data_IF_949233407735
#
_entry.id   IF_949233407735
#
_cell.length_a   1.000
_cell.length_b   1.000
_cell.length_c   1.000
_cell.angle_alpha   90.00
_cell.angle_beta   90.00
_cell.angle_gamma   90.00
#
_symmetry.space_group_name_H-M   'P 1'
#
loop_
_entity.id
_entity.type
_entity.pdbx_description
1 polymer ?
#
# COMPACT_ATOMS: atom_id res chain seq x y z
N UNK A 1 -38.04 -12.02 37.52
CA UNK A 1 -38.15 -11.68 35.72
C UNK A 1 -37.34 -13.10 34.94
N UNK A 2 -38.17 -13.15 34.17
CA UNK A 2 -37.71 -14.88 33.31
C UNK A 2 -36.16 -14.74 32.59
N UNK A 3 -35.11 -15.14 32.48
CA UNK A 3 -33.70 -14.93 31.62
C UNK A 3 -34.07 -14.97 30.57
N UNK A 4 -35.21 -15.48 29.79
CA UNK A 4 -35.41 -14.57 28.08
C UNK A 4 -35.58 -13.85 28.15
N UNK A 5 -36.08 -12.45 28.89
CA UNK A 5 -36.69 -11.25 28.87
C UNK A 5 -35.49 -10.72 28.77
N UNK A 6 -34.34 -10.81 29.79
CA UNK A 6 -32.68 -10.52 29.73
C UNK A 6 -32.09 -10.69 28.48
N UNK A 7 -32.14 -11.84 27.72
CA UNK A 7 -31.40 -12.51 26.73
C UNK A 7 -31.77 -11.30 25.80
N UNK A 8 -33.05 -11.56 25.78
CA UNK A 8 -33.74 -10.51 24.72
C UNK A 8 -33.19 -8.89 24.45
N UNK A 9 -33.28 -8.15 25.54
CA UNK A 9 -32.96 -6.95 26.70
C UNK A 9 -31.40 -6.62 25.33
N UNK A 10 -30.80 -7.88 26.24
CA UNK A 10 -29.11 -8.06 25.90
C UNK A 10 -28.90 -7.98 24.68
N UNK A 11 -29.37 -8.72 23.64
CA UNK A 11 -29.32 -8.71 22.23
C UNK A 11 -29.56 -7.69 21.49
N UNK A 12 -30.88 -6.92 21.61
CA UNK A 12 -31.12 -5.77 20.95
C UNK A 12 -30.14 -4.85 21.35
N UNK A 13 -29.53 -4.10 22.92
CA UNK A 13 -28.76 -3.54 23.00
C UNK A 13 -27.53 -3.74 22.44
N UNK A 14 -27.02 -5.00 21.94
CA UNK A 14 -25.85 -5.38 21.49
C UNK A 14 -25.57 -5.16 19.90
N UNK A 15 -27.18 -5.33 19.65
CA UNK A 15 -27.41 -5.32 17.87
C UNK A 15 -27.40 -3.53 17.75
N UNK A 16 -28.04 -2.60 18.26
CA UNK A 16 -28.11 -1.60 18.39
C UNK A 16 -26.54 -0.76 18.72
N UNK A 17 -26.07 -1.29 19.38
CA UNK A 17 -24.10 -0.82 19.76
C UNK A 17 -23.71 -1.53 18.11
N UNK A 18 -24.03 -2.36 17.54
CA UNK A 18 -22.94 -2.74 16.34
C UNK A 18 -23.66 -1.92 15.28
N UNK A 19 -24.63 -1.91 15.36
CA UNK A 19 -25.17 -0.87 14.11
C UNK A 19 -24.72 0.28 14.16
N UNK A 20 -24.68 1.31 15.26
CA UNK A 20 -24.26 2.77 15.73
C UNK A 20 -22.43 2.55 15.57
N UNK A 21 -21.71 1.39 16.31
CA UNK A 21 -20.72 1.34 15.52
C UNK A 21 -20.05 1.39 13.74
N UNK A 22 -21.24 0.93 13.53
CA UNK A 22 -21.13 0.72 11.82
C UNK A 22 -21.38 1.80 11.18
N UNK A 23 -22.59 2.77 11.80
CA UNK A 23 -22.39 4.02 11.09
C UNK A 23 -21.69 5.09 11.43
N UNK A 24 -21.05 5.12 12.98
CA UNK A 24 -20.37 6.24 12.97
C UNK A 24 -18.93 5.16 12.42
N UNK A 25 -18.55 4.12 11.67
CA UNK A 25 -17.42 4.03 11.06
C UNK A 25 -17.89 4.47 9.61
N UNK A 26 -18.58 4.46 9.03
CA UNK A 26 -19.38 4.70 7.94
C UNK A 26 -19.22 5.98 7.65
N UNK A 27 -19.89 7.06 8.63
CA UNK A 27 -19.85 8.39 8.67
C UNK A 27 -18.34 9.24 8.40
N UNK A 28 -17.66 8.49 9.80
CA UNK A 28 -15.42 8.60 9.62
C UNK A 28 -15.20 8.40 7.91
N UNK A 29 -15.64 7.18 7.41
CA UNK A 29 -14.98 7.02 6.20
C UNK A 29 -15.57 8.05 5.07
N UNK A 30 -16.80 8.97 5.32
CA UNK A 30 -17.48 9.37 4.38
C UNK A 30 -16.73 10.86 4.38
N UNK A 31 -16.58 11.25 6.23
CA UNK A 31 -16.01 12.77 6.50
C UNK A 31 -14.77 12.38 5.91
N UNK A 32 -13.42 11.44 5.66
CA UNK A 32 -12.59 11.23 5.73
C UNK A 32 -12.40 11.32 3.74
N UNK A 33 -13.33 10.93 3.05
CA UNK A 33 -13.04 10.75 1.90
C UNK A 33 -13.55 12.36 1.30
N UNK A 34 -14.35 12.82 2.27
CA UNK A 34 -15.09 13.96 1.16
C UNK A 34 -13.78 15.38 1.87
N UNK A 35 -13.44 15.23 2.76
CA UNK A 35 -11.90 16.27 3.29
C UNK A 35 -11.18 15.89 2.28
N UNK A 36 -10.52 15.02 1.94
CA UNK A 36 -9.47 14.73 1.19
C UNK A 36 -8.62 14.25 1.59
N UNK A 37 -8.98 13.52 2.91
CA UNK A 37 -7.97 13.67 3.91
C UNK A 37 -7.61 12.01 4.48
N UNK A 38 -8.58 10.71 3.33
CA UNK A 38 -7.68 9.48 3.25
C UNK A 38 -6.75 9.56 3.14
N UNK A 39 -6.12 9.99 1.78
CA UNK A 39 -4.54 10.77 1.97
C UNK A 39 -3.73 11.09 3.49
N UNK A 40 -4.24 11.97 3.93
CA UNK A 40 -3.32 12.31 5.16
C UNK A 40 -3.85 11.36 6.24
N UNK A 41 -4.75 10.78 6.77
CA UNK A 41 -5.38 9.95 7.48
C UNK A 41 -3.97 8.42 6.98
N UNK A 42 -3.83 8.16 6.40
CA UNK A 42 -2.90 7.10 6.33
C UNK A 42 -1.60 7.75 6.58
N UNK A 43 -1.26 8.12 6.20
CA UNK A 43 0.04 8.85 6.27
C UNK A 43 0.45 9.14 7.44
N UNK A 44 -0.56 10.16 8.92
CA UNK A 44 -0.85 10.18 10.16
C UNK A 44 -0.50 8.82 10.27
N UNK A 45 -1.62 7.77 10.29
CA UNK A 45 -1.06 6.39 10.55
C UNK A 45 0.10 5.81 10.66
N UNK A 46 0.54 5.50 9.40
CA UNK A 46 2.31 5.53 9.02
C UNK A 46 3.02 6.15 10.13
N UNK A 47 2.91 7.42 10.18
CA UNK A 47 4.17 8.03 11.01
C UNK A 47 3.59 7.59 12.43
N UNK A 48 2.45 7.27 12.86
CA UNK A 48 2.16 7.33 14.20
C UNK A 48 2.89 5.59 14.70
N UNK A 49 2.87 4.37 13.99
CA UNK A 49 3.60 3.13 13.50
C UNK A 49 4.86 3.74 13.81
N UNK A 50 5.36 4.37 13.01
CA UNK A 50 6.95 4.48 12.59
C UNK A 50 7.66 4.86 14.48
N UNK A 51 6.76 6.37 14.78
CA UNK A 51 7.10 6.74 15.82
C UNK A 51 7.15 5.48 17.32
N UNK A 52 6.23 4.91 17.57
CA UNK A 52 5.82 3.36 17.92
C UNK A 52 7.33 2.28 17.58
N UNK A 53 7.71 2.90 16.89
CA UNK A 53 9.12 1.57 16.67
C UNK A 53 10.35 2.18 16.59
N UNK A 54 9.76 3.74 17.04
CA UNK A 54 11.51 4.11 17.58
C UNK A 54 12.24 4.60 16.36
N UNK A 55 11.31 5.07 15.29
CA UNK A 55 12.38 5.90 14.15
C UNK A 55 12.34 7.09 14.22
N UNK A 56 13.60 7.70 14.07
CA UNK A 56 13.96 9.06 14.45
C UNK A 56 13.22 10.13 13.33
N UNK A 57 12.57 11.06 14.14
CA UNK A 57 11.85 12.27 13.66
C UNK A 57 12.23 12.33 12.16
N UNK A 58 13.61 12.60 12.22
CA UNK A 58 14.40 13.28 11.47
C UNK A 58 14.05 12.45 9.76
N UNK A 59 13.94 11.05 10.13
CA UNK A 59 14.37 10.09 8.89
C UNK A 59 12.89 10.42 8.33
N UNK A 60 11.68 10.35 9.33
CA UNK A 60 10.51 10.35 9.08
C UNK A 60 10.13 11.60 7.62
N UNK A 61 10.63 12.74 8.32
CA UNK A 61 10.63 14.17 7.78
C UNK A 61 10.75 14.54 6.06
N UNK A 62 12.21 13.93 6.18
CA UNK A 62 13.20 13.36 5.34
C UNK A 62 12.40 12.55 3.97
N UNK A 63 11.58 11.23 4.69
CA UNK A 63 10.59 10.72 3.91
C UNK A 63 9.28 11.01 3.08
N UNK A 64 8.78 12.03 4.63
CA UNK A 64 7.13 12.71 4.22
C UNK A 64 8.13 14.14 2.50
N UNK A 65 9.16 14.44 3.23
CA UNK A 65 9.56 15.87 2.23
C UNK A 65 9.96 15.23 0.74
N UNK A 66 10.35 13.88 0.66
CA UNK A 66 10.73 13.50 -0.89
C UNK A 66 9.80 12.73 -1.26
N UNK A 67 8.86 12.70 -0.72
CA UNK A 67 7.43 11.81 -1.08
C UNK A 67 7.18 10.51 -1.46
N UNK A 68 7.95 10.20 -0.31
CA UNK A 68 8.26 8.60 -0.57
C UNK A 68 7.09 7.57 0.43
N UNK A 69 6.33 9.02 1.33
CA UNK A 69 5.26 8.68 1.84
C UNK A 69 4.25 9.15 1.35
N UNK A 70 3.57 7.98 -0.27
CA UNK A 70 2.47 8.21 -0.40
C UNK A 70 1.43 7.89 0.37
N UNK A 71 -0.54 8.31 -0.68
CA UNK A 71 -1.31 7.10 -0.24
C UNK A 71 -1.18 5.87 -0.37
N UNK A 72 -0.47 5.48 -1.88
CA UNK A 72 -0.73 4.68 -2.52
C UNK A 72 0.83 3.86 -2.23
N UNK A 73 1.33 4.36 -1.73
CA UNK A 73 2.75 3.66 -0.83
C UNK A 73 2.49 2.85 0.28
N UNK A 74 1.54 3.66 0.94
CA UNK A 74 0.76 3.29 2.31
C UNK A 74 -0.62 2.44 2.13
N UNK A 75 -1.47 2.22 1.38
CA UNK A 75 -1.76 0.81 0.97
C UNK A 75 -0.19 -0.38 0.60
N UNK A 76 -0.28 -1.18 1.72
CA UNK A 76 -0.01 -1.92 1.49
C UNK A 76 -0.71 -2.69 0.49
N UNK A 77 0.53 -2.53 -0.76
CA UNK A 77 0.01 -3.41 -1.93
C UNK A 77 0.81 -5.05 -1.06
N UNK A 78 -0.16 -5.70 -1.47
CA UNK A 78 0.19 -7.26 -0.72
C UNK A 78 1.51 -7.58 -0.79
N UNK A 79 2.08 -8.11 0.02
CA UNK A 79 3.73 -8.62 -0.30
C UNK A 79 4.09 -9.31 -1.01
N UNK A 80 2.98 -10.08 -2.05
CA UNK A 80 3.16 -10.40 -3.42
C UNK A 80 3.22 -9.77 -4.63
N UNK A 81 2.76 -8.27 -4.71
CA UNK A 81 2.73 -7.22 -5.68
C UNK A 81 3.44 -7.35 -6.98
N UNK A 82 4.91 -8.06 -6.26
CA UNK A 82 5.64 -8.29 -7.94
C UNK A 82 5.49 -10.02 -7.51
N UNK A 83 5.19 -10.40 -9.16
CA UNK A 83 4.76 -11.42 -9.72
C UNK A 83 5.97 -12.11 -10.89
N UNK A 84 6.86 -12.96 -10.26
CA UNK A 84 7.57 -13.86 -11.32
C UNK A 84 7.51 -14.01 -12.85
N UNK A 85 7.55 -13.30 -13.86
CA UNK A 85 7.23 -13.25 -14.84
C UNK A 85 6.41 -12.25 -15.27
N UNK A 86 6.24 -11.41 -14.57
CA UNK A 86 5.09 -10.26 -15.33
C UNK A 86 5.68 -9.10 -15.45
N UNK A 87 5.46 -8.19 -15.80
CA UNK A 87 6.22 -6.46 -16.62
C UNK A 87 5.28 -5.37 -15.86
N UNK A 88 6.12 -4.65 -15.90
CA UNK A 88 5.74 -3.37 -14.59
C UNK A 88 5.88 -2.27 -15.10
N UNK A 89 5.30 -1.50 -15.09
CA UNK A 89 5.34 -0.02 -15.58
C UNK A 89 5.50 1.16 -14.34
N UNK A 90 6.35 2.01 -14.41
CA UNK A 90 6.43 3.01 -13.51
C UNK A 90 7.10 4.63 -14.31
N UNK A 91 6.47 5.62 -14.24
CA UNK A 91 7.01 7.14 -14.41
C UNK A 91 8.06 7.35 -13.31
N UNK A 92 9.63 7.29 -14.18
CA UNK A 92 10.50 7.74 -13.46
C UNK A 92 11.03 8.88 -13.56
N UNK A 93 10.97 10.12 -13.15
CA UNK A 93 11.34 11.34 -13.77
C UNK A 93 10.54 11.57 -14.91
N UNK A 94 10.69 12.44 -16.17
CA UNK A 94 10.03 12.38 -17.62
C UNK A 94 10.15 10.81 -17.99
N UNK A 95 10.81 9.85 -18.00
CA UNK A 95 10.80 8.50 -18.93
C UNK A 95 9.84 7.95 -18.57
N UNK A 96 9.79 6.86 -18.95
CA UNK A 96 8.76 5.50 -18.62
C UNK A 96 9.25 4.06 -18.67
N UNK A 97 9.51 3.50 -17.09
CA UNK A 97 10.86 2.24 -17.16
C UNK A 97 10.00 1.17 -16.90
N UNK A 98 10.17 0.01 -17.71
CA UNK A 98 9.86 -1.15 -17.43
C UNK A 98 10.53 -2.05 -16.98
N UNK A 99 10.07 -2.81 -16.31
CA UNK A 99 11.00 -3.69 -15.09
C UNK A 99 9.99 -5.18 -15.29
N UNK A 100 10.58 -6.62 -15.81
CA UNK A 100 10.48 -7.64 -15.77
C UNK A 100 10.79 -8.24 -14.84
N UNK A 101 10.26 -9.05 -13.88
CA UNK A 101 10.32 -9.53 -12.60
C UNK A 101 10.79 -10.77 -13.37
N UNK A 102 11.86 -11.72 -12.78
CA UNK A 102 12.46 -12.76 -12.41
C UNK A 102 11.82 -13.82 -11.48
N UNK A 103 12.43 -12.94 -10.13
CA UNK A 103 11.90 -13.36 -8.84
C UNK A 103 11.52 -12.83 -8.05
N UNK A 104 11.42 -13.23 -7.08
CA UNK A 104 11.27 -12.54 -6.09
C UNK A 104 11.78 -13.27 -4.73
N UNK A 105 12.74 -12.57 -3.77
CA UNK A 105 13.34 -13.16 -3.02
C UNK A 105 13.52 -11.81 -1.68
N UNK A 106 13.81 -12.63 -0.02
CA UNK A 106 13.78 -11.74 0.76
C UNK A 106 15.57 -11.18 0.93
N UNK A 107 15.42 -9.92 1.52
CA UNK A 107 16.40 -8.94 1.50
C UNK A 107 17.43 -9.69 2.00
N UNK A 108 18.73 -9.62 2.18
CA UNK A 108 19.48 -10.03 3.43
C UNK A 108 19.63 -10.21 4.41
N UNK A 109 18.97 -9.53 5.48
CA UNK A 109 18.18 -9.02 6.41
C UNK A 109 17.04 -9.88 7.06
N UNK A 110 16.35 -10.43 5.72
CA UNK A 110 15.16 -11.21 5.97
C UNK A 110 13.99 -10.17 6.32
N UNK A 111 13.76 -8.75 6.21
CA UNK A 111 13.32 -7.78 7.08
C UNK A 111 12.02 -7.46 5.45
N UNK A 112 12.22 -7.65 4.30
CA UNK A 112 11.48 -7.69 3.11
C UNK A 112 11.89 -8.02 2.09
N UNK A 113 10.90 -8.03 1.09
CA UNK A 113 10.51 -8.93 -0.68
C UNK A 113 11.20 -8.12 -1.08
N UNK A 114 12.49 -8.86 -1.90
CA UNK A 114 13.09 -7.75 -3.13
C UNK A 114 12.35 -8.59 -4.41
N UNK A 115 11.80 -7.68 -5.26
CA UNK A 115 12.10 -8.29 -6.52
C UNK A 115 13.15 -7.88 -7.66
N UNK A 116 13.83 -9.07 -8.24
CA UNK A 116 14.88 -8.98 -8.96
C UNK A 116 14.68 -9.51 -10.31
N UNK A 117 15.18 -8.74 -11.48
CA UNK A 117 14.86 -8.99 -12.59
C UNK A 117 15.65 -7.89 -13.91
N UNK A 118 14.89 -7.91 -14.77
CA UNK A 118 15.50 -6.82 -15.84
C UNK A 118 15.10 -5.31 -15.72
N UNK A 119 15.23 -4.28 -16.15
CA UNK A 119 14.87 -2.87 -16.62
C UNK A 119 15.30 -2.22 -17.85
N UNK A 120 14.10 -2.08 -18.42
CA UNK A 120 14.64 -0.96 -19.80
C UNK A 120 14.21 0.17 -19.41
N UNK A 121 14.47 1.39 -19.73
CA UNK A 121 13.68 2.67 -20.20
C UNK A 121 13.04 2.49 -21.50
N UNK A 122 12.30 4.18 -21.14
CA UNK A 122 11.61 4.14 -22.81
C UNK A 122 12.90 4.46 -23.63
N UNK A 123 12.45 4.23 -25.22
CA UNK A 123 13.42 4.69 -25.90
C UNK A 123 14.89 3.89 -26.06
N UNK A 124 14.90 3.22 -24.57
CA UNK A 124 16.39 1.87 -24.95
C UNK A 124 15.94 0.79 -25.06
N UNK A 125 16.82 0.31 -25.83
CA UNK A 125 16.26 -1.04 -26.18
C UNK A 125 17.45 -2.37 -25.64
N UNK A 126 18.18 -1.57 -24.46
CA UNK A 126 19.02 -2.72 -23.75
C UNK A 126 18.31 -2.89 -21.93
N UNK A 127 18.31 -4.58 -22.02
CA UNK A 127 17.56 -4.69 -20.20
C UNK A 127 19.00 -4.58 -19.70
N UNK A 128 18.71 -3.67 -18.93
CA UNK A 128 19.88 -3.89 -17.58
C UNK A 128 19.46 -4.63 -16.65
N UNK A 129 20.00 -5.75 -15.45
CA UNK A 129 19.41 -6.82 -14.42
C UNK A 129 20.05 -5.29 -13.10
N UNK A 130 18.80 -5.43 -12.54
CA UNK A 130 17.85 -4.65 -11.62
C UNK A 130 17.54 -5.22 -10.52
N UNK A 131 17.61 -4.83 -9.45
CA UNK A 131 15.69 -4.97 -8.28
C UNK A 131 15.01 -4.06 -8.05
N UNK A 132 14.36 -3.93 -7.29
CA UNK A 132 13.15 -3.33 -6.92
C UNK A 132 12.35 -3.97 -5.44
N UNK A 133 12.68 -2.70 -4.55
CA UNK A 133 11.75 -2.88 -3.12
C UNK A 133 11.32 -1.93 -3.00
N UNK A 134 10.68 -1.16 -4.06
CA UNK A 134 9.73 0.03 -3.95
C UNK A 134 8.53 -0.33 -4.68
N UNK A 135 7.83 -0.71 -4.11
CA UNK A 135 6.11 -1.42 -4.40
C UNK A 135 5.24 0.08 -5.10
N UNK A 136 5.53 1.21 -4.52
CA UNK A 136 5.01 2.44 -5.24
C UNK A 136 4.79 3.06 -6.38
N UNK A 137 4.31 3.35 -7.20
CA UNK A 137 3.72 3.48 -8.49
C UNK A 137 4.38 2.86 -9.53
N UNK A 138 4.45 1.55 -9.53
CA UNK A 138 4.45 0.51 -10.68
C UNK A 138 3.10 0.29 -10.90
N UNK A 139 2.78 -0.14 -11.94
CA UNK A 139 1.91 -0.78 -12.97
C UNK A 139 1.75 -2.00 -13.58
N UNK A 140 0.72 -2.45 -13.14
CA UNK A 140 1.65 -4.36 -13.75
C UNK A 140 0.79 -4.07 -15.37
N UNK A 141 1.66 -4.69 -16.63
CA UNK A 141 1.28 -4.28 -17.70
C UNK A 141 1.45 -5.45 -18.64
N UNK A 142 2.37 -7.12 -18.29
CA UNK A 142 1.98 -8.24 -18.44
C UNK A 142 1.03 -8.88 -19.40
N UNK A 143 -0.22 -8.13 -19.37
CA UNK A 143 -1.04 -8.34 -20.57
C UNK A 143 -1.10 -7.34 -21.82
N UNK A 144 -0.08 -6.96 -22.12
CA UNK A 144 0.04 -5.85 -22.84
C UNK A 144 1.07 -6.33 -24.13
N UNK A 145 0.80 -7.72 -24.98
CA UNK A 145 1.15 -8.02 -25.78
C UNK A 145 1.65 -7.27 -26.81
N UNK A 146 3.11 -7.43 -27.53
CA UNK A 146 3.84 -7.80 -28.77
C UNK A 146 2.44 -6.73 -29.74
N UNK A 147 2.83 -5.41 -30.16
CA UNK A 147 2.61 -5.14 -31.90
C UNK A 147 3.82 -5.03 -32.51
N UNK A 148 3.82 -6.48 -33.07
CA UNK A 148 4.26 -6.56 -33.99
C UNK A 148 5.48 -5.54 -35.00
#
# INVERSE_FOLDING_TARGET
MSARMELHVALSLRLDAKEAYRLAHNYRDEVLAEADLLPKADVVAWLTKKAREGTPVEVLASKVERGAVRPDNLRMLPADFFEPGHTYTRQHHASTIRFLVQHVDWSPCGTYKVAFGWRVEDGDVTWSPTDSDDFGGWVDVTQGGESE
#
